data_IF_771073196287
#
_entry.id   IF_771073196287
#
_cell.length_a   1.000
_cell.length_b   1.000
_cell.length_c   1.000
_cell.angle_alpha   90.00
_cell.angle_beta   90.00
_cell.angle_gamma   90.00
#
_symmetry.space_group_name_H-M   'P 1'
#
loop_
_entity.id
_entity.type
_entity.pdbx_description
1 polymer ?
#
# COMPACT_ATOMS: atom_id res chain seq x y z
N UNK A 1 13.62 30.51 -7.34
CA UNK A 1 12.96 30.09 -6.05
C UNK A 1 12.69 29.16 -5.73
N UNK A 2 13.14 28.71 -5.02
CA UNK A 2 12.58 27.24 -4.45
C UNK A 2 11.34 27.27 -3.40
N UNK A 3 10.39 27.06 -3.92
CA UNK A 3 8.99 26.50 -3.02
C UNK A 3 9.11 25.11 -1.91
N UNK A 4 8.50 25.49 -1.30
CA UNK A 4 7.87 24.08 -0.54
C UNK A 4 6.82 23.37 -1.40
N UNK A 5 7.21 22.22 -1.92
CA UNK A 5 5.91 21.43 -2.40
C UNK A 5 5.87 20.41 -1.48
N UNK A 6 4.42 20.05 -1.29
CA UNK A 6 3.43 18.75 -0.69
C UNK A 6 2.66 18.57 -1.93
N UNK A 7 3.06 16.71 -1.93
CA UNK A 7 1.96 16.39 -2.75
C UNK A 7 1.67 15.00 -1.77
N UNK A 8 0.17 15.33 -1.56
CA UNK A 8 -0.40 14.35 -0.44
C UNK A 8 -1.22 13.78 -1.09
N UNK A 9 -1.44 12.29 -0.82
CA UNK A 9 -2.68 11.39 -1.10
C UNK A 9 -3.56 11.43 0.75
N UNK A 10 -5.04 11.31 -0.06
CA UNK A 10 -5.75 11.43 1.05
C UNK A 10 -6.64 10.38 0.50
N UNK A 11 -7.01 9.75 1.86
CA UNK A 11 -8.08 8.62 1.51
C UNK A 11 -8.98 8.83 3.11
N UNK A 12 -10.26 8.78 2.31
CA UNK A 12 -11.78 8.67 3.77
C UNK A 12 -12.31 7.94 3.00
N UNK A 13 -13.62 7.86 4.29
CA UNK A 13 -15.12 6.78 4.33
C UNK A 13 -15.55 8.30 3.40
N UNK A 14 -16.39 7.68 2.94
CA UNK A 14 -18.08 8.79 2.40
C UNK A 14 -19.01 8.16 2.24
N UNK A 15 -19.49 8.83 3.74
CA UNK A 15 -20.63 7.94 4.51
C UNK A 15 -22.21 8.53 3.36
N UNK A 16 -22.09 9.33 2.63
CA UNK A 16 -23.49 9.86 1.49
C UNK A 16 -23.82 8.57 0.75
N UNK A 17 -22.45 7.96 -0.03
CA UNK A 17 -22.34 6.79 -1.06
C UNK A 17 -21.90 5.76 -0.43
N UNK A 18 -21.26 5.32 1.00
CA UNK A 18 -21.08 4.37 1.82
C UNK A 18 -19.88 3.09 1.09
N UNK A 19 -18.72 4.34 1.04
CA UNK A 19 -17.32 3.90 0.49
C UNK A 19 -16.16 4.56 -0.02
N UNK A 20 -15.29 3.59 1.11
CA UNK A 20 -13.92 4.40 0.90
C UNK A 20 -13.85 5.35 -0.48
N UNK A 21 -13.07 6.31 -0.43
CA UNK A 21 -12.57 7.03 -1.27
C UNK A 21 -10.84 7.56 -1.35
N UNK A 22 -10.02 7.51 -2.52
CA UNK A 22 -9.07 8.02 -2.21
C UNK A 22 -8.40 9.41 -3.80
N UNK A 23 -8.19 10.24 -2.88
CA UNK A 23 -7.76 11.17 -3.91
C UNK A 23 -5.96 11.52 -4.20
N UNK A 24 -5.68 11.52 -5.62
CA UNK A 24 -4.02 12.09 -5.41
C UNK A 24 -4.32 13.38 -6.20
N UNK A 25 -2.87 14.34 -6.05
CA UNK A 25 -2.83 15.56 -6.47
C UNK A 25 -1.85 15.60 -7.22
N UNK A 26 -1.29 16.27 -7.92
CA UNK A 26 -0.23 17.32 -8.98
C UNK A 26 0.41 18.33 -8.20
N UNK A 27 1.35 19.01 -8.04
CA UNK A 27 1.77 20.35 -8.16
C UNK A 27 1.17 21.43 -8.16
N UNK A 28 0.41 20.80 -9.30
CA UNK A 28 -0.58 22.37 -10.04
C UNK A 28 -1.49 22.55 -9.47
N UNK A 29 -1.79 21.44 -8.24
CA UNK A 29 -3.41 21.65 -7.31
C UNK A 29 -4.39 20.99 -8.19
N UNK A 30 -3.98 19.94 -9.15
CA UNK A 30 -4.49 19.08 -9.35
C UNK A 30 -5.25 17.75 -8.40
N UNK A 31 -6.32 17.97 -8.85
CA UNK A 31 -7.20 16.72 -7.71
C UNK A 31 -7.93 15.62 -8.22
N UNK A 32 -7.22 14.30 -8.60
CA UNK A 32 -7.78 12.85 -9.13
C UNK A 32 -8.48 12.24 -8.42
N UNK A 33 -9.60 11.20 -8.51
CA UNK A 33 -10.35 10.49 -7.67
C UNK A 33 -9.71 9.09 -8.12
N UNK A 34 -9.10 8.34 -7.47
CA UNK A 34 -8.29 7.19 -7.65
C UNK A 34 -9.26 6.23 -7.21
N UNK A 35 -9.73 5.36 -8.27
CA UNK A 35 -10.84 4.00 -7.69
C UNK A 35 -10.47 2.82 -7.27
N UNK A 36 -9.09 2.55 -7.05
CA UNK A 36 -8.79 1.05 -7.06
C UNK A 36 -7.78 1.60 -6.17
N UNK A 37 -6.58 1.63 -6.18
CA UNK A 37 -5.68 2.07 -5.28
C UNK A 37 -4.57 3.03 -6.13
N UNK A 38 -3.52 3.60 -5.00
CA UNK A 38 -2.74 4.46 -5.74
C UNK A 38 -1.36 4.56 -4.61
N UNK A 39 -0.17 4.98 -4.98
CA UNK A 39 0.89 4.92 -4.07
C UNK A 39 1.59 6.48 -4.78
N UNK A 40 1.96 6.96 -3.88
CA UNK A 40 3.16 8.29 -3.84
C UNK A 40 4.43 8.01 -3.59
N UNK A 41 5.15 9.28 -3.72
CA UNK A 41 6.59 9.16 -3.47
C UNK A 41 7.70 8.58 -4.27
N UNK A 42 8.95 8.38 -3.97
CA UNK A 42 10.05 7.89 -5.12
C UNK A 42 9.97 6.42 -5.59
N UNK A 43 9.20 5.86 -4.71
CA UNK A 43 9.20 4.20 -5.10
C UNK A 43 7.74 4.00 -5.54
N UNK A 44 6.76 4.91 -5.61
CA UNK A 44 5.54 4.84 -6.35
C UNK A 44 5.13 3.90 -7.53
N UNK A 45 6.04 3.95 -8.04
CA UNK A 45 6.06 3.17 -9.80
C UNK A 45 6.43 1.41 -9.13
N UNK A 46 7.25 1.26 -8.46
CA UNK A 46 7.25 0.01 -7.61
C UNK A 46 5.84 -0.39 -6.85
N UNK A 47 5.71 0.33 -5.90
CA UNK A 47 4.46 0.12 -5.24
C UNK A 47 3.55 -0.11 -6.13
N UNK A 48 3.18 0.87 -7.35
CA UNK A 48 1.61 0.25 -8.11
C UNK A 48 1.51 -0.71 -9.18
N UNK A 49 3.15 -1.36 -9.33
CA UNK A 49 3.21 -2.65 -10.15
C UNK A 49 2.88 -3.36 -9.11
N UNK A 50 3.16 -3.90 -8.25
CA UNK A 50 2.72 -4.88 -6.74
C UNK A 50 1.52 -4.42 -6.79
N UNK A 51 0.36 -3.12 -6.62
CA UNK A 51 -1.09 -3.22 -6.03
C UNK A 51 -1.58 -3.91 -7.46
N UNK A 52 -1.14 -3.71 -8.74
CA UNK A 52 -1.46 -3.94 -9.55
C UNK A 52 -1.73 -5.23 -10.04
N UNK A 53 -0.92 -6.06 -9.29
CA UNK A 53 -0.58 -7.71 -9.67
C UNK A 53 -1.59 -8.08 -8.24
N UNK A 54 -1.84 -7.48 -7.43
CA UNK A 54 -2.08 -8.40 -5.91
C UNK A 54 -3.47 -7.71 -5.51
N UNK A 55 -3.91 -6.57 -6.06
CA UNK A 55 -5.20 -6.10 -5.63
C UNK A 55 -6.42 -6.53 -6.10
N UNK A 56 -7.77 -7.33 -5.36
CA UNK A 56 -8.90 -7.44 -6.10
C UNK A 56 -10.23 -6.71 -5.47
N UNK A 57 -10.54 -6.28 -5.59
CA UNK A 57 -12.24 -5.44 -5.53
C UNK A 57 -12.82 -5.98 -4.84
N UNK A 58 -13.29 -5.44 -3.54
CA UNK A 58 -14.05 -6.14 -2.16
C UNK A 58 -13.12 -7.36 -1.32
N UNK A 59 -11.87 -7.00 -1.44
CA UNK A 59 -11.20 -7.94 -0.52
C UNK A 59 -11.29 -7.20 0.75
N UNK A 60 -11.19 -8.50 1.55
CA UNK A 60 -11.41 -7.82 2.82
C UNK A 60 -9.77 -7.16 3.66
N UNK A 61 -10.37 -6.53 4.74
CA UNK A 61 -9.05 -5.71 5.48
C UNK A 61 -8.27 -6.30 5.48
N UNK A 62 -7.33 -7.33 6.25
CA UNK A 62 -6.25 -8.13 6.52
C UNK A 62 -5.80 -8.73 4.80
N UNK A 63 -6.61 -8.92 4.12
CA UNK A 63 -5.56 -8.95 2.97
C UNK A 63 -5.75 -7.81 2.37
N UNK A 64 -5.90 -6.40 1.94
CA UNK A 64 -5.60 -5.15 1.88
C UNK A 64 -4.15 -4.72 2.30
N UNK A 65 -4.57 -5.15 3.47
CA UNK A 65 -3.40 -4.06 4.76
C UNK A 65 -2.16 -4.71 4.13
N UNK A 66 -2.30 -6.53 3.70
CA UNK A 66 -1.36 -7.39 3.49
C UNK A 66 -0.61 -7.06 2.21
N UNK A 67 -1.74 -6.89 0.83
CA UNK A 67 -1.38 -6.06 -0.13
C UNK A 67 -0.41 -5.10 0.15
N UNK A 68 -0.60 -3.90 0.67
CA UNK A 68 -0.04 -3.19 0.72
C UNK A 68 1.30 -2.92 1.44
N UNK A 69 1.41 -3.74 2.18
CA UNK A 69 2.75 -4.43 3.10
C UNK A 69 3.62 -4.84 2.28
N UNK A 70 3.11 -5.70 1.08
CA UNK A 70 3.75 -6.50 -0.10
C UNK A 70 4.63 -4.84 -1.04
N UNK A 71 3.49 -3.90 -1.64
CA UNK A 71 3.78 -3.09 -2.50
C UNK A 71 5.02 -2.42 -1.89
N UNK A 72 5.06 -2.18 -0.35
CA UNK A 72 6.35 -0.91 0.29
C UNK A 72 7.25 -2.07 0.08
N UNK A 73 7.17 -3.08 0.42
CA UNK A 73 8.35 -4.13 0.66
C UNK A 73 8.96 -3.93 -1.16
N UNK A 74 8.37 -3.87 -1.60
CA UNK A 74 9.11 -4.05 -3.60
C UNK A 74 8.70 -2.45 -3.55
N UNK A 75 8.37 -1.56 -3.26
CA UNK A 75 8.74 0.07 -3.03
C UNK A 75 10.29 0.01 -2.84
N UNK A 76 10.32 -0.34 -1.46
CA UNK A 76 12.06 -0.52 -0.72
C UNK A 76 12.84 -1.22 -0.84
N UNK A 77 12.54 -2.41 -1.95
CA UNK A 77 13.98 -3.15 -2.54
C UNK A 77 14.55 -2.42 -4.05
N UNK A 78 13.62 -1.96 -4.22
CA UNK A 78 13.91 -1.16 -5.70
C UNK A 78 14.38 0.45 -5.93
N UNK A 79 13.54 0.83 -4.80
CA UNK A 79 13.98 2.23 -4.31
C UNK A 79 15.20 2.54 -2.76
N UNK A 80 16.16 3.43 -3.26
CA UNK A 80 16.95 3.52 -2.02
C UNK A 80 16.64 4.42 -1.51
N UNK A 81 15.36 5.51 -1.53
CA UNK A 81 15.21 6.59 -0.63
C UNK A 81 13.95 5.87 -0.51
N UNK A 82 13.55 4.54 -0.70
CA UNK A 82 12.39 4.26 0.63
C UNK A 82 12.57 3.28 1.48
N UNK A 83 12.27 3.51 3.02
CA UNK A 83 12.54 2.67 3.64
C UNK A 83 11.59 1.66 3.92
N UNK A 84 11.96 0.67 4.07
CA UNK A 84 11.62 -1.03 4.40
C UNK A 84 11.12 -1.46 5.39
N UNK A 85 10.51 -2.34 6.17
CA UNK A 85 10.54 -3.11 7.69
C UNK A 85 12.06 -3.15 8.06
N UNK A 86 11.78 -3.06 9.18
CA UNK A 86 13.51 -3.04 10.43
C UNK A 86 12.77 -3.94 11.04
N UNK A 87 12.47 -5.55 11.07
CA UNK A 87 12.45 -6.39 12.06
C UNK A 87 13.21 -6.62 13.31
N UNK A 88 14.48 -5.82 12.85
CA UNK A 88 15.68 -5.57 13.81
C UNK A 88 15.14 -4.73 15.67
N UNK A 89 15.15 -3.65 14.24
CA UNK A 89 14.52 -2.58 15.50
C UNK A 89 13.15 -2.33 15.88
N UNK A 90 12.33 -2.68 14.78
CA UNK A 90 10.80 -3.00 15.18
C UNK A 90 10.64 -1.72 14.49
N UNK A 91 11.20 -1.57 13.28
CA UNK A 91 10.58 0.07 12.69
C UNK A 91 9.45 -0.59 11.31
N UNK A 92 8.32 -0.37 11.54
CA UNK A 92 7.40 -1.11 11.14
C UNK A 92 6.53 0.68 10.06
N UNK A 93 5.87 0.39 8.98
CA UNK A 93 5.07 1.05 8.61
C UNK A 93 3.79 1.27 9.33
N UNK A 94 3.73 2.78 8.83
CA UNK A 94 2.25 3.33 9.87
C UNK A 94 1.25 2.66 8.68
N UNK A 95 0.41 2.16 9.49
CA UNK A 95 -0.99 1.91 8.51
C UNK A 95 -2.03 2.17 9.78
N UNK A 96 -3.04 2.45 8.38
CA UNK A 96 -4.67 3.14 9.03
C UNK A 96 -5.44 2.65 7.83
N UNK A 97 -6.53 2.51 8.42
CA UNK A 97 -7.73 2.12 8.25
C UNK A 97 -8.83 2.85 8.64
N UNK A 98 -9.71 2.80 7.07
CA UNK A 98 -10.62 4.16 7.27
C UNK A 98 -12.19 3.21 6.94
N UNK A 99 -13.01 2.99 7.55
CA UNK A 99 -13.97 2.41 7.56
C UNK A 99 -15.48 3.26 7.96
N UNK A 100 -16.70 2.44 7.66
CA UNK A 100 -17.78 3.35 8.11
C UNK A 100 -17.83 3.59 9.76
N UNK A 101 -17.27 3.05 10.23
CA UNK A 101 -16.60 3.06 11.81
C UNK A 101 -15.81 3.85 12.06
N UNK A 102 -14.88 4.60 11.18
CA UNK A 102 -13.83 5.77 11.02
C UNK A 102 -12.84 5.15 10.80
N UNK A 103 -11.95 6.40 11.29
CA UNK A 103 -10.66 5.94 11.31
C UNK A 103 -9.69 5.25 12.77
N UNK A 104 -8.91 4.14 12.45
CA UNK A 104 -8.16 3.46 13.07
C UNK A 104 -6.86 3.25 12.75
N UNK A 105 -5.93 3.35 13.38
CA UNK A 105 -4.59 3.13 13.10
C UNK A 105 -3.95 2.01 14.18
N UNK A 106 -3.70 1.05 13.26
CA UNK A 106 -2.89 0.01 13.74
C UNK A 106 -1.48 0.67 14.67
N UNK A 107 -1.36 -0.02 15.94
CA UNK A 107 -0.31 -0.30 17.18
C UNK A 107 1.00 -0.80 16.21
N UNK A 108 1.55 -0.34 16.92
CA UNK A 108 3.04 -1.09 16.28
C UNK A 108 3.33 -2.43 16.13
N UNK A 109 2.83 -3.07 17.11
CA UNK A 109 2.52 -4.84 17.01
C UNK A 109 1.36 -5.70 16.09
N UNK A 110 0.55 -4.90 15.67
CA UNK A 110 -0.17 -5.54 14.60
C UNK A 110 0.93 -5.12 13.49
N UNK A 111 0.64 -4.06 12.96
CA UNK A 111 1.86 -3.66 11.68
C UNK A 111 2.77 -4.38 12.08
N UNK A 112 3.71 -4.58 12.99
CA UNK A 112 4.91 -5.62 13.06
C UNK A 112 4.12 -7.26 12.63
N UNK A 113 2.89 -7.93 12.69
CA UNK A 113 2.52 -9.18 12.41
C UNK A 113 2.44 -9.12 11.03
N UNK A 114 2.17 -8.32 10.22
CA UNK A 114 1.84 -8.22 8.96
C UNK A 114 2.96 -8.00 8.21
N UNK A 115 4.20 -7.40 8.74
CA UNK A 115 5.58 -6.84 8.07
C UNK A 115 6.26 -7.98 8.24
N UNK A 116 6.47 -8.71 9.44
CA UNK A 116 6.65 -10.04 9.63
C UNK A 116 6.37 -10.98 8.53
N UNK A 117 5.10 -11.47 8.65
CA UNK A 117 4.34 -12.64 7.88
C UNK A 117 4.60 -12.60 5.99
N UNK A 118 5.07 -11.23 5.66
CA UNK A 118 5.40 -10.57 4.10
C UNK A 118 6.58 -10.69 4.27
N UNK A 119 7.86 -10.77 5.08
CA UNK A 119 9.47 -10.95 5.38
C UNK A 119 9.95 -11.88 4.89
N UNK A 120 8.97 -13.43 6.09
CA UNK A 120 8.98 -14.63 6.29
C UNK A 120 8.54 -15.05 4.42
N UNK A 121 7.75 -14.74 4.11
CA UNK A 121 6.93 -15.20 2.96
C UNK A 121 8.16 -14.36 1.78
N UNK A 122 8.66 -13.47 1.88
CA UNK A 122 9.80 -13.23 1.01
C UNK A 122 11.16 -13.85 0.85
N UNK A 123 11.43 -14.37 2.59
CA UNK A 123 12.68 -15.20 2.68
C UNK A 123 12.62 -16.70 1.80
N UNK A 124 11.55 -17.17 1.41
CA UNK A 124 11.19 -18.14 0.69
C UNK A 124 10.69 -17.91 -0.96
N UNK A 125 10.05 -16.80 -0.75
CA UNK A 125 9.65 -16.54 -2.51
C UNK A 125 10.15 -14.99 -2.60
N UNK A 126 11.63 -15.19 -2.72
CA UNK A 126 11.85 -13.38 -3.20
C UNK A 126 10.96 -12.85 -4.25
N UNK A 127 10.33 -13.33 -5.10
CA UNK A 127 9.28 -12.38 -6.00
C UNK A 127 8.19 -12.07 -5.74
N UNK A 128 7.73 -12.82 -4.14
CA UNK A 128 6.26 -12.34 -3.65
C UNK A 128 5.18 -13.02 -4.12
N UNK A 129 4.07 -13.15 -4.09
CA UNK A 129 3.03 -13.61 -4.05
C UNK A 129 2.79 -13.46 -5.90
N UNK A 130 2.87 -15.11 -6.89
CA UNK A 130 2.20 -15.34 -8.14
C UNK A 130 1.01 -15.01 -8.25
N UNK A 131 1.15 -13.84 -9.16
CA UNK A 131 -0.72 -13.70 -9.74
C UNK A 131 -0.62 -14.93 -10.64
N UNK A 132 -2.30 -15.33 -10.60
CA UNK A 132 -2.43 -16.90 -10.64
C UNK A 132 -2.85 -16.11 -12.64
N UNK A 133 -1.55 -17.44 -13.45
CA UNK A 133 -1.65 -17.25 -14.38
C UNK A 133 -3.07 -18.33 -14.88
N UNK A 134 -3.73 -17.88 -16.15
CA UNK A 134 -4.76 -18.81 -16.41
C UNK A 134 -3.55 -20.09 -17.14
N UNK A 135 -4.21 -21.52 -16.59
CA UNK A 135 -3.49 -22.43 -17.23
C UNK A 135 -4.43 -22.75 -18.94
N UNK A 136 -3.09 -22.83 -19.63
CA UNK A 136 -3.73 -22.84 -21.22
C UNK A 136 -4.08 -24.52 -20.95
N UNK A 137 -5.95 -24.64 -21.53
CA UNK A 137 -6.46 -25.67 -21.76
C UNK A 137 -5.86 -26.16 -23.13
N UNK A 138 -4.66 -27.43 -22.65
CA UNK A 138 -4.43 -27.99 -24.01
C UNK A 138 -5.61 -28.68 -24.69
#
# INVERSE_FOLDING_TARGET
>A
MQGLVVVPLFAGYDEEIGKGRIFSYDAAGGRYEEHKYYSIGSGSVFARGSLKKLYTEGMAEGAAITVCMQALYDAADDDSATGGPDLTRRIYPVVAVVTEDGFRRLTDDEAGEYAQAVVAERMESPGGPIAPLRQATT
#
